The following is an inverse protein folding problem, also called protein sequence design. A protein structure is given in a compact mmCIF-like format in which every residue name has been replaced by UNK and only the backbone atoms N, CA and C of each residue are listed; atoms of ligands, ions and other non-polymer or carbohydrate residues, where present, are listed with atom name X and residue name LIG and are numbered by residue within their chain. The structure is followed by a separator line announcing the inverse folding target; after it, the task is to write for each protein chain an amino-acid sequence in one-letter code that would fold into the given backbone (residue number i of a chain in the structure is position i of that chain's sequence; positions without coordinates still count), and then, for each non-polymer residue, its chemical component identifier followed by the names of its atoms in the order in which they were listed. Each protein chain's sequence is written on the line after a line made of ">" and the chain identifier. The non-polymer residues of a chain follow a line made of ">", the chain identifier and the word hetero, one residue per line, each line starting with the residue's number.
data_IF_794940369671
#
_entry.id   IF_794940369671
#
_cell.length_a   1.000
_cell.length_b   1.000
_cell.length_c   1.000
_cell.angle_alpha   90.00
_cell.angle_beta   90.00
_cell.angle_gamma   90.00
#
_symmetry.space_group_name_H-M   'P 1'
#
loop_
_entity.id
_entity.type
_entity.pdbx_description
1 polymer ?
#
# COMPACT_ATOMS: atom_id res chain seq x y z
N UNK A 1 7.37 -10.90 -11.11
CA UNK A 1 6.04 -10.01 -10.91
C UNK A 1 6.87 -8.84 -10.24
N UNK A 2 7.39 -7.72 -10.56
CA UNK A 2 7.89 -6.61 -9.52
C UNK A 2 6.86 -6.26 -9.35
N UNK A 3 6.68 -6.31 -7.17
CA UNK A 3 6.22 -6.14 -6.60
C UNK A 3 6.39 -4.39 -6.40
N UNK A 4 5.15 -3.48 -6.56
CA UNK A 4 5.16 -2.27 -6.69
C UNK A 4 5.52 -1.49 -5.57
N UNK A 5 5.79 -1.95 -4.61
CA UNK A 5 6.15 -1.79 -3.27
C UNK A 5 8.18 -1.21 -3.58
N UNK A 6 8.33 -2.79 -4.04
CA UNK A 6 10.47 -2.74 -3.79
C UNK A 6 10.50 -1.83 -5.09
N UNK A 7 9.40 -1.10 -6.55
CA UNK A 7 9.63 -0.31 -7.40
C UNK A 7 9.71 1.04 -6.11
N UNK A 8 8.81 1.17 -5.02
CA UNK A 8 8.57 2.58 -4.92
C UNK A 8 9.24 3.06 -3.31
N UNK A 9 10.15 1.79 -2.90
CA UNK A 9 11.22 1.88 -1.42
C UNK A 9 12.72 2.31 -2.33
N UNK A 10 12.90 1.85 -3.72
CA UNK A 10 13.95 1.42 -4.58
C UNK A 10 14.07 3.64 -4.91
N UNK A 11 12.80 3.82 -5.49
CA UNK A 11 12.99 4.96 -6.04
C UNK A 11 12.99 6.07 -4.75
N UNK A 12 12.92 6.01 -3.57
CA UNK A 12 12.75 7.22 -2.58
C UNK A 12 13.75 6.71 -2.04
N UNK A 13 14.93 5.31 -1.69
CA UNK A 13 15.99 5.67 -1.44
C UNK A 13 16.94 6.32 -2.33
N UNK A 14 16.34 6.86 -4.04
CA UNK A 14 17.57 6.92 -4.51
C UNK A 14 16.88 8.97 -4.03
N UNK A 15 15.97 9.41 -3.53
CA UNK A 15 15.68 10.57 -3.93
C UNK A 15 16.02 11.21 -2.29
N UNK A 16 16.32 10.45 -0.96
CA UNK A 16 16.09 10.49 0.06
C UNK A 16 17.97 11.34 0.37
N UNK A 17 18.26 12.31 0.74
CA UNK A 17 19.59 12.54 1.07
C UNK A 17 20.02 12.27 2.12
N UNK A 18 19.33 11.61 3.63
CA UNK A 18 19.73 11.30 4.49
C UNK A 18 20.24 9.73 4.07
N UNK A 19 21.13 9.56 4.40
CA UNK A 19 22.05 8.61 4.39
C UNK A 19 21.30 6.86 4.82
N UNK A 20 20.92 7.76 6.52
CA UNK A 20 20.74 6.19 7.15
C UNK A 20 19.20 5.73 7.04
N UNK A 21 18.44 7.05 6.49
CA UNK A 21 16.90 6.55 6.15
C UNK A 21 16.86 5.91 4.45
N UNK A 22 18.16 6.48 3.51
CA UNK A 22 18.38 5.66 2.07
C UNK A 22 18.68 4.66 2.52
N UNK A 23 19.19 3.65 3.73
CA UNK A 23 19.69 2.48 3.86
C UNK A 23 18.64 1.88 4.09
N UNK A 24 17.74 2.44 5.27
CA UNK A 24 16.43 2.31 5.73
C UNK A 24 15.62 1.30 4.38
N UNK A 25 15.51 2.13 3.53
CA UNK A 25 14.21 1.81 2.53
C UNK A 25 15.17 0.79 1.35
N UNK A 26 16.38 0.98 1.47
CA UNK A 26 17.20 0.05 0.64
C UNK A 26 16.74 -1.40 1.32
N UNK A 27 16.59 -1.60 2.39
CA UNK A 27 16.44 -2.87 3.33
C UNK A 27 14.88 -3.10 2.99
N UNK A 28 13.83 -2.38 3.22
CA UNK A 28 12.67 -2.42 2.94
C UNK A 28 12.39 -2.74 1.65
N UNK A 29 13.10 -2.40 0.42
CA UNK A 29 13.19 -2.92 -0.77
C UNK A 29 13.58 -4.67 -0.88
N UNK A 30 14.49 -4.89 -0.11
CA UNK A 30 14.90 -6.08 -0.11
C UNK A 30 14.02 -7.09 0.54
N UNK A 31 13.33 -6.54 1.36
CA UNK A 31 12.96 -7.85 2.67
C UNK A 31 11.18 -7.45 1.31
N UNK A 32 10.83 -6.94 0.61
CA UNK A 32 9.79 -6.65 0.18
C UNK A 32 9.79 -7.94 -1.03
N UNK A 33 10.98 -7.64 -1.82
CA UNK A 33 11.23 -8.57 -3.05
C UNK A 33 11.29 -9.99 -2.75
N UNK A 34 12.15 -10.09 -1.18
CA UNK A 34 12.28 -11.31 -0.36
C UNK A 34 10.81 -12.25 -0.20
N UNK A 35 9.74 -11.48 -0.58
CA UNK A 35 8.39 -11.91 0.45
C UNK A 35 8.30 -11.47 2.00
N UNK A 36 9.19 -11.16 2.31
CA UNK A 36 9.26 -11.20 3.89
C UNK A 36 8.07 -10.35 4.42
N UNK A 37 8.08 -8.76 4.13
CA UNK A 37 7.41 -7.95 4.00
C UNK A 37 5.50 -8.46 3.69
N UNK A 38 4.60 -9.52 4.86
CA UNK A 38 4.01 -9.76 4.17
C UNK A 38 2.57 -8.43 5.06
N UNK A 39 2.08 -7.78 4.12
CA UNK A 39 1.20 -7.09 4.80
C UNK A 39 0.06 -8.17 5.72
N UNK A 40 -0.23 -8.03 7.36
CA UNK A 40 -1.63 -8.77 7.56
C UNK A 40 -2.93 -7.86 6.30
N UNK A 41 -3.37 -9.34 6.21
CA UNK A 41 -4.81 -8.48 5.50
C UNK A 41 -5.99 -8.02 6.44
N UNK A 42 -5.42 -7.30 7.28
CA UNK A 42 -6.56 -6.99 8.33
C UNK A 42 -6.33 -5.41 8.59
N UNK A 43 -5.26 -4.85 7.65
CA UNK A 43 -5.43 -3.04 7.69
C UNK A 43 -5.96 -3.03 6.15
N UNK A 44 -6.82 -3.66 5.47
CA UNK A 44 -7.65 -2.67 4.31
C UNK A 44 -8.48 -2.37 5.55
N UNK A 45 -8.84 -0.99 6.00
CA UNK A 45 -9.95 -0.03 6.58
C UNK A 45 -11.10 -0.78 5.69
N UNK A 46 -12.00 -1.19 5.98
CA UNK A 46 -13.21 -1.56 4.91
C UNK A 46 -14.03 -0.22 5.57
N UNK A 47 -13.35 0.82 4.13
CA UNK A 47 -14.44 2.03 3.87
C UNK A 47 -15.31 1.05 3.18
N UNK A 48 -16.63 0.84 4.06
CA UNK A 48 -17.99 0.55 3.83
C UNK A 48 -18.05 1.55 2.78
N UNK A 49 -18.75 0.85 1.34
CA UNK A 49 -19.32 1.41 0.36
C UNK A 49 -20.41 2.02 1.09
N UNK A 50 -20.97 3.70 1.17
CA UNK A 50 -21.87 4.33 1.27
C UNK A 50 -22.46 3.70 0.16
N UNK A 51 -23.27 2.61 0.04
CA UNK A 51 -24.20 2.43 -0.72
C UNK A 51 -25.31 3.85 -0.85
N UNK A 52 -25.21 4.37 -1.51
CA UNK A 52 -27.04 5.40 -2.40
C UNK A 52 -27.60 4.07 -2.93
N UNK A 53 -28.42 4.38 -1.94
CA UNK A 53 -29.76 3.61 -2.79
C UNK A 53 -30.83 4.39 -2.61
N UNK A 54 -31.14 5.12 -3.04
CA UNK A 54 -32.39 5.91 -4.27
C UNK A 54 -33.26 5.09 -4.56
N UNK A 55 -34.77 5.68 -4.53
CA UNK A 55 -35.91 5.15 -5.28
C UNK A 55 -36.62 3.78 -4.04
N UNK A 56 -37.13 4.71 -2.56
CA UNK A 56 -38.50 3.80 -2.60
C UNK A 56 -39.46 4.29 -2.99
N UNK A 57 -39.61 3.32 -4.37
CA UNK A 57 -41.20 3.46 -5.22
C UNK A 57 -42.27 3.60 -4.09
N UNK A 58 -43.32 4.87 -4.39
CA UNK A 58 -44.56 4.82 -3.85
C UNK A 58 -45.35 3.95 -5.03
N UNK A 59 -45.87 2.94 -4.87
CA UNK A 59 -46.85 2.26 -6.18
C UNK A 59 -48.11 1.98 -4.64
N UNK A 60 -49.70 2.57 -5.05
CA UNK A 60 -50.82 2.26 -4.08
C UNK A 60 -51.28 3.19 -3.15
#
# INVERSE_FOLDING_TARGET
>A
MTDSRVVRYRRLALAEHDPEKARLLRLLADEAEQGILCFSPLSTAVVKPAGSASTVFLDT
#
